data_IF_843637976993
#
_entry.id   IF_843637976993
#
_cell.length_a   1.000
_cell.length_b   1.000
_cell.length_c   1.000
_cell.angle_alpha   90.00
_cell.angle_beta   90.00
_cell.angle_gamma   90.00
#
_symmetry.space_group_name_H-M   'P 1'
#
loop_
_entity.id
_entity.type
_entity.pdbx_description
1 polymer ?
#
# COMPACT_ATOMS: atom_id res chain seq x y z
N UNK A 1 -41.30 2.12 10.35
CA UNK A 1 -40.89 1.99 11.66
C UNK A 1 -39.46 1.53 11.41
N UNK A 2 -38.92 2.12 13.16
CA UNK A 2 -37.46 2.23 12.71
C UNK A 2 -37.19 0.65 13.59
N UNK A 3 -36.78 -0.36 12.95
CA UNK A 3 -36.24 -1.19 13.81
C UNK A 3 -35.55 -1.13 15.25
N UNK A 4 -35.73 -1.73 16.32
CA UNK A 4 -35.50 -1.24 17.65
C UNK A 4 -33.71 -2.10 17.53
N UNK A 5 -32.69 -1.11 17.58
CA UNK A 5 -31.35 -1.76 17.56
C UNK A 5 -30.89 -1.73 19.11
N UNK A 6 -30.99 -3.31 18.88
CA UNK A 6 -30.13 -3.47 20.37
C UNK A 6 -28.70 -3.80 20.94
N UNK A 7 -27.61 -2.51 20.05
CA UNK A 7 -26.35 -2.58 19.84
C UNK A 7 -26.11 -1.97 21.22
N UNK A 8 -25.44 -1.70 22.38
CA UNK A 8 -24.37 -0.97 23.12
C UNK A 8 -24.39 0.47 22.06
N UNK A 9 -24.46 1.40 23.11
CA UNK A 9 -24.60 2.85 22.25
C UNK A 9 -22.82 4.03 23.22
N UNK A 10 -22.56 3.97 22.15
CA UNK A 10 -21.18 5.58 22.42
C UNK A 10 -21.71 6.92 22.04
N UNK A 11 -21.69 7.51 23.28
CA UNK A 11 -21.92 8.95 23.23
C UNK A 11 -20.75 9.51 23.03
N UNK A 12 -20.20 10.66 21.86
CA UNK A 12 -18.64 11.01 21.61
C UNK A 12 -19.07 12.57 21.36
N UNK A 13 -17.73 12.88 21.70
CA UNK A 13 -17.41 14.68 21.45
C UNK A 13 -18.07 15.28 20.43
N UNK A 14 -18.04 16.56 20.41
CA UNK A 14 -18.48 17.40 19.42
C UNK A 14 -17.64 17.06 18.07
N UNK A 15 -16.03 17.45 18.67
CA UNK A 15 -15.04 17.15 17.83
C UNK A 15 -14.89 16.06 16.89
N UNK A 16 -15.17 14.76 17.73
CA UNK A 16 -15.57 13.55 17.25
C UNK A 16 -16.83 13.28 15.87
N UNK A 17 -18.10 13.97 16.22
CA UNK A 17 -19.26 14.25 15.29
C UNK A 17 -18.87 15.12 14.57
N UNK A 18 -18.07 16.34 14.41
CA UNK A 18 -17.99 16.76 13.35
C UNK A 18 -16.93 15.79 11.83
N UNK A 19 -16.43 15.14 12.64
CA UNK A 19 -15.03 14.40 12.06
C UNK A 19 -15.83 13.22 11.42
N UNK A 20 -17.19 12.88 11.96
CA UNK A 20 -18.03 11.53 11.17
C UNK A 20 -18.81 12.42 9.93
N UNK A 21 -19.16 13.46 10.66
CA UNK A 21 -20.11 14.10 9.55
C UNK A 21 -19.78 14.52 8.34
N UNK A 22 -18.09 14.50 8.43
CA UNK A 22 -17.04 14.69 6.72
C UNK A 22 -16.72 13.40 6.20
N UNK A 23 -17.20 12.33 7.03
CA UNK A 23 -17.10 11.20 6.37
C UNK A 23 -15.57 9.98 6.87
N UNK A 24 -15.05 11.24 7.93
CA UNK A 24 -13.93 10.01 8.89
C UNK A 24 -14.49 9.02 9.64
N UNK A 25 -13.88 7.92 9.19
CA UNK A 25 -14.90 6.55 10.31
C UNK A 25 -13.87 6.48 11.50
N UNK A 26 -13.06 7.03 11.60
CA UNK A 26 -12.53 6.72 13.07
C UNK A 26 -12.69 7.66 14.41
N UNK A 27 -13.47 7.28 15.56
CA UNK A 27 -13.65 7.81 16.83
C UNK A 27 -12.07 7.31 17.55
N UNK A 28 -11.51 8.29 18.36
CA UNK A 28 -10.62 7.85 18.98
C UNK A 28 -11.05 7.66 20.34
N UNK A 29 -9.98 6.99 21.19
CA UNK A 29 -10.71 7.06 22.80
C UNK A 29 -10.98 8.23 23.76
N UNK A 30 -10.19 9.19 23.40
CA UNK A 30 -10.63 10.17 24.37
C UNK A 30 -11.67 11.08 23.85
N UNK A 31 -12.18 10.90 23.11
CA UNK A 31 -13.13 11.43 22.34
C UNK A 31 -14.82 10.69 22.42
N UNK A 32 -14.75 9.32 23.31
CA UNK A 32 -15.44 8.75 23.85
C UNK A 32 -15.92 9.28 25.46
N UNK A 33 -17.26 9.52 25.12
CA UNK A 33 -17.76 10.69 26.36
C UNK A 33 -18.42 9.39 27.34
N UNK A 34 -19.02 8.88 27.09
CA UNK A 34 -19.86 7.63 27.09
C UNK A 34 -20.03 6.84 26.71
N UNK A 35 -20.43 5.54 27.35
CA UNK A 35 -20.51 4.14 26.80
C UNK A 35 -21.73 3.11 27.82
N UNK A 36 -22.96 3.42 27.09
CA UNK A 36 -23.66 2.50 27.56
C UNK A 36 -23.94 0.90 27.28
N UNK A 37 -24.09 0.10 28.24
CA UNK A 37 -23.81 -1.48 27.79
C UNK A 37 -22.26 -1.69 28.15
N UNK A 38 -22.39 -3.07 28.37
CA UNK A 38 -20.83 -3.73 27.80
C UNK A 38 -20.47 -4.27 26.56
N UNK A 39 -19.91 -3.37 25.77
CA UNK A 39 -20.23 -4.31 24.32
C UNK A 39 -18.58 -5.63 24.37
N UNK A 40 -18.26 -6.42 24.67
CA UNK A 40 -17.41 -7.52 24.07
C UNK A 40 -16.29 -6.01 22.95
N UNK A 41 -14.91 -6.81 23.13
CA UNK A 41 -14.35 -5.84 22.37
C UNK A 41 -14.33 -6.92 21.21
N UNK A 42 -14.52 -5.79 20.05
CA UNK A 42 -14.83 -5.96 18.17
C UNK A 42 -16.24 -6.40 18.69
N UNK A 43 -17.23 -6.30 18.91
CA UNK A 43 -18.29 -6.06 18.80
C UNK A 43 -19.08 -4.70 18.12
N UNK A 44 -20.12 -5.09 17.95
CA UNK A 44 -20.78 -3.75 17.45
C UNK A 44 -21.31 -2.42 18.35
N UNK A 45 -20.90 -1.69 17.96
CA UNK A 45 -21.80 -0.03 19.17
C UNK A 45 -22.43 0.89 18.16
N UNK A 46 -23.13 1.32 18.84
CA UNK A 46 -24.08 2.59 17.99
C UNK A 46 -23.35 3.71 18.62
N UNK A 47 -23.40 4.63 17.66
CA UNK A 47 -22.48 6.24 18.03
C UNK A 47 -23.54 7.04 18.18
N UNK A 48 -23.45 7.94 19.41
CA UNK A 48 -24.37 9.40 18.58
C UNK A 48 -23.88 9.99 19.27
N UNK A 49 -24.36 11.68 18.93
CA UNK A 49 -23.65 12.53 19.37
C UNK A 49 -24.64 13.23 20.70
N UNK A 50 -23.81 14.06 21.04
CA UNK A 50 -23.60 14.55 22.58
C UNK A 50 -25.58 15.04 22.97
N UNK A 51 -25.72 15.28 21.60
CA UNK A 51 -27.93 15.82 21.57
C UNK A 51 -28.81 14.41 20.91
N UNK A 52 -28.22 13.26 20.82
CA UNK A 52 -28.36 11.54 20.53
C UNK A 52 -29.07 11.76 19.58
N UNK A 53 -28.20 12.81 18.16
CA UNK A 53 -28.62 11.89 16.92
C UNK A 53 -27.61 11.18 16.52
N UNK A 54 -28.06 10.40 15.90
CA UNK A 54 -27.22 8.53 15.54
C UNK A 54 -26.34 9.41 14.46
N UNK A 55 -25.13 8.72 14.35
CA UNK A 55 -24.06 8.59 13.57
C UNK A 55 -23.57 8.03 12.60
N UNK A 56 -23.50 6.35 13.46
CA UNK A 56 -23.20 5.21 12.84
C UNK A 56 -23.60 4.46 13.57
N UNK A 57 -23.22 3.52 13.34
CA UNK A 57 -22.70 1.48 14.15
C UNK A 57 -21.19 1.54 13.36
N UNK A 58 -20.18 0.71 14.47
CA UNK A 58 -18.55 0.16 14.14
C UNK A 58 -18.28 -0.59 14.87
N UNK A 59 -17.28 -0.84 15.02
CA UNK A 59 -16.35 -1.81 16.21
C UNK A 59 -15.69 -1.68 16.87
N UNK A 60 -16.26 -1.89 18.27
CA UNK A 60 -15.53 -1.20 19.19
C UNK A 60 -13.83 -1.86 19.43
N UNK A 61 -12.98 -1.15 20.15
CA UNK A 61 -11.64 -1.50 20.70
C UNK A 61 -11.32 -1.34 21.59
N UNK A 62 -11.01 -1.66 22.53
CA UNK A 62 -10.42 -1.11 24.02
C UNK A 62 -9.13 -0.92 24.08
N UNK A 63 -8.00 -1.81 23.40
CA UNK A 63 -6.94 -1.58 23.44
C UNK A 63 -6.21 -0.57 22.29
N UNK A 64 -6.98 -0.47 20.93
CA UNK A 64 -6.82 0.58 20.09
C UNK A 64 -6.67 2.28 20.60
N UNK A 65 -5.89 3.16 20.20
CA UNK A 65 -6.44 4.33 20.02
C UNK A 65 -7.95 5.10 19.29
N UNK A 66 -7.62 4.07 18.39
CA UNK A 66 -9.08 4.03 16.94
C UNK A 66 -10.31 3.34 18.26
N UNK A 67 -11.00 3.62 19.08
CA UNK A 67 -12.08 3.56 20.02
C UNK A 67 -12.70 2.51 19.14
N UNK A 68 -13.31 3.70 17.59
CA UNK A 68 -14.42 2.79 17.42
C UNK A 68 -13.91 3.23 15.71
N UNK A 69 -14.25 2.08 15.03
CA UNK A 69 -14.26 2.42 13.34
C UNK A 69 -15.89 1.80 12.72
N UNK A 70 -16.22 2.92 12.08
CA UNK A 70 -17.23 2.85 11.58
C UNK A 70 -17.81 2.24 10.13
N UNK A 71 -18.43 1.30 10.21
CA UNK A 71 -18.90 0.54 9.20
C UNK A 71 -20.05 1.23 8.15
N UNK A 72 -20.73 1.65 9.23
CA UNK A 72 -22.19 2.38 8.25
C UNK A 72 -22.89 3.64 8.90
N UNK A 73 -23.18 4.64 8.40
CA UNK A 73 -24.16 5.82 9.07
C UNK A 73 -26.04 5.85 8.53
N UNK A 74 -25.78 4.34 8.01
CA UNK A 74 -27.47 3.71 7.88
C UNK A 74 -27.69 3.37 8.89
N UNK A 75 -28.86 4.13 9.53
CA UNK A 75 -29.64 3.39 10.85
C UNK A 75 -30.11 1.99 10.88
N UNK A 76 -30.89 2.18 9.13
CA UNK A 76 -31.36 0.81 8.70
C UNK A 76 -30.88 -0.12 8.41
N UNK A 77 -29.53 -0.10 8.19
CA UNK A 77 -28.25 -1.19 8.22
C UNK A 77 -28.55 -2.26 8.89
N UNK A 78 -28.22 -4.01 8.21
CA UNK A 78 -27.77 -4.79 9.34
C UNK A 78 -26.30 -5.53 9.39
N UNK A 79 -25.81 -6.08 10.08
CA UNK A 79 -24.71 -6.59 9.91
C UNK A 79 -24.87 -7.95 10.00
N UNK A 80 -25.00 -8.53 8.99
CA UNK A 80 -25.20 -9.86 8.68
C UNK A 80 -24.19 -10.14 7.42
N UNK A 81 -24.27 -11.98 7.14
CA UNK A 81 -23.62 -12.07 5.93
C UNK A 81 -23.84 -11.17 4.44
N UNK A 82 -25.10 -10.55 4.69
CA UNK A 82 -25.34 -9.57 3.22
C UNK A 82 -24.73 -8.42 3.18
N UNK A 83 -24.52 -7.29 4.32
CA UNK A 83 -23.72 -6.72 4.57
C UNK A 83 -22.35 -7.03 3.89
N UNK A 84 -21.91 -7.71 4.50
CA UNK A 84 -20.49 -7.92 4.34
C UNK A 84 -20.02 -8.40 2.80
N UNK A 85 -20.68 -9.38 2.48
CA UNK A 85 -21.57 -9.68 0.71
C UNK A 85 -21.31 -8.93 -0.35
N UNK A 86 -22.22 -8.03 0.45
CA UNK A 86 -22.19 -6.14 -0.56
C UNK A 86 -20.88 -5.46 -0.87
N UNK A 87 -20.46 -5.23 0.30
CA UNK A 87 -18.78 -4.78 0.57
C UNK A 87 -18.24 -5.48 -0.10
N UNK A 88 -17.66 -6.34 -0.29
CA UNK A 88 -16.87 -7.44 -1.49
C UNK A 88 -17.42 -7.25 -2.44
N UNK A 89 -18.53 -6.78 -2.98
CA UNK A 89 -18.82 -6.74 -4.12
C UNK A 89 -18.43 -5.36 -5.01
N UNK A 90 -19.04 -4.34 -3.96
CA UNK A 90 -18.15 -3.15 -4.11
C UNK A 90 -16.88 -3.15 -4.38
N UNK A 91 -16.15 -3.66 -3.11
CA UNK A 91 -14.94 -3.65 -3.67
C UNK A 91 -14.28 -4.42 -5.17
N UNK A 92 -14.34 -5.65 -5.53
CA UNK A 92 -14.34 -5.92 -6.44
C UNK A 92 -14.93 -5.54 -8.00
N UNK A 93 -16.20 -5.06 -8.08
CA UNK A 93 -16.47 -4.06 -9.01
C UNK A 93 -15.60 -3.01 -9.34
N UNK A 94 -15.34 -2.04 -8.15
CA UNK A 94 -14.51 -1.39 -8.36
C UNK A 94 -13.01 -1.53 -9.13
N UNK A 95 -12.21 -2.37 -8.23
CA UNK A 95 -10.86 -3.04 -8.93
C UNK A 95 -11.20 -3.30 -10.79
N UNK A 96 -12.65 -4.19 -10.73
CA UNK A 96 -12.72 -4.25 -12.22
C UNK A 96 -13.22 -3.46 -13.16
N UNK A 97 -13.73 -2.26 -12.87
CA UNK A 97 -13.47 -0.95 -13.13
C UNK A 97 -12.60 0.04 -13.69
N UNK A 98 -11.20 -0.23 -12.58
CA UNK A 98 -10.45 0.83 -12.31
C UNK A 98 -9.11 -0.30 -13.03
N UNK A 99 -8.87 -1.59 -12.92
CA UNK A 99 -7.85 -1.97 -13.22
C UNK A 99 -8.23 -2.22 -14.80
N UNK A 100 -7.05 -2.83 -15.60
CA UNK A 100 -6.91 -3.47 -17.07
C UNK A 100 -7.18 -4.62 -16.65
N UNK A 101 -8.19 -5.32 -17.54
CA UNK A 101 -8.17 -7.03 -17.44
C UNK A 101 -6.93 -7.64 -16.94
N UNK A 102 -5.67 -8.00 -17.77
CA UNK A 102 -4.76 -8.20 -17.12
C UNK A 102 -4.04 -7.78 -15.74
N UNK A 103 -4.69 -7.38 -15.18
CA UNK A 103 -4.20 -6.38 -13.58
C UNK A 103 -4.92 -6.93 -12.63
N UNK A 104 -6.21 -7.14 -13.01
CA UNK A 104 -7.13 -7.64 -11.97
C UNK A 104 -6.57 -9.66 -11.51
N UNK A 105 -5.61 -9.98 -12.12
CA UNK A 105 -4.80 -11.52 -11.35
C UNK A 105 -4.21 -10.77 -10.64
N UNK A 106 -3.53 -9.56 -10.46
CA UNK A 106 -2.51 -9.30 -9.52
C UNK A 106 -2.58 -7.81 -8.78
N UNK A 107 -3.64 -7.49 -7.51
CA UNK A 107 -4.03 -6.58 -7.35
C UNK A 107 -4.43 -6.30 -5.90
N UNK A 108 -4.59 -5.15 -4.92
CA UNK A 108 -5.20 -5.42 -4.24
C UNK A 108 -6.96 -5.36 -4.33
N UNK A 109 -7.76 -6.62 -3.32
CA UNK A 109 -9.03 -6.73 -3.56
C UNK A 109 -9.62 -5.89 -2.54
N UNK A 110 -8.85 -5.68 -1.61
CA UNK A 110 -10.03 -5.10 -0.28
C UNK A 110 -8.74 -4.23 0.33
N UNK A 111 -8.90 -2.49 0.33
CA UNK A 111 -7.61 -1.75 1.26
C UNK A 111 -8.43 -0.98 1.97
N UNK A 112 -9.28 -1.82 3.33
CA UNK A 112 -9.39 -0.89 4.97
C UNK A 112 -11.00 0.03 4.47
N UNK A 113 -10.72 0.75 4.97
CA UNK A 113 -11.77 1.87 5.32
C UNK A 113 -12.26 2.24 3.90
N UNK A 114 -11.12 2.53 2.97
CA UNK A 114 -11.50 2.68 1.48
C UNK A 114 -12.67 1.66 1.00
N UNK A 115 -13.16 0.95 1.45
CA UNK A 115 -13.91 -0.10 1.28
C UNK A 115 -14.50 -0.64 2.11
N UNK A 116 -14.44 0.46 3.08
CA UNK A 116 -15.58 0.38 4.07
C UNK A 116 -15.64 -1.47 5.10
N UNK A 117 -14.36 -2.36 4.89
CA UNK A 117 -14.34 -3.33 5.80
C UNK A 117 -12.62 -2.77 6.38
N UNK A 118 -13.00 -1.84 7.59
CA UNK A 118 -11.78 -1.31 8.13
C UNK A 118 -10.77 -2.04 9.13
N UNK A 119 -9.54 -1.91 8.32
CA UNK A 119 -8.33 -2.60 8.71
C UNK A 119 -8.47 -3.84 8.25
N UNK A 120 -8.81 -4.43 7.67
CA UNK A 120 -8.72 -5.48 6.53
C UNK A 120 -8.13 -5.10 5.25
N UNK A 121 -6.60 -5.97 4.67
CA UNK A 121 -6.85 -5.80 3.41
C UNK A 121 -6.07 -7.14 3.01
N UNK A 122 -7.06 -7.70 1.54
CA UNK A 122 -6.64 -8.38 0.66
C UNK A 122 -5.98 -8.32 -0.62
N UNK A 123 -5.00 -8.74 -0.97
CA UNK A 123 -4.29 -8.65 -2.25
C UNK A 123 -4.37 -10.28 -2.56
N UNK A 124 -4.40 -9.54 -4.02
CA UNK A 124 -5.25 -11.23 -5.07
C UNK A 124 -3.36 -11.57 -5.60
N UNK A 125 -3.19 -12.45 -5.64
CA UNK A 125 -1.42 -13.39 -6.69
C UNK A 125 -2.38 -14.31 -7.02
N UNK A 126 -2.78 -14.00 -8.12
CA UNK A 126 -3.35 -15.21 -9.36
C UNK A 126 -4.71 -15.81 -8.35
N UNK A 127 -4.26 -17.23 -7.95
CA UNK A 127 -5.41 -18.09 -7.16
C UNK A 127 -5.26 -17.79 -5.84
N UNK A 128 -3.86 -17.36 -4.82
CA UNK A 128 -3.13 -16.97 -3.85
C UNK A 128 -4.22 -15.55 -3.38
N UNK A 129 -4.85 -15.94 -2.16
CA UNK A 129 -5.03 -14.16 -1.57
C UNK A 129 -4.62 -14.28 -0.37
N UNK A 130 -3.63 -12.75 -0.48
CA UNK A 130 -2.65 -12.68 0.86
C UNK A 130 -3.55 -11.71 1.53
N UNK A 131 -4.11 -11.78 3.10
CA UNK A 131 -5.13 -11.06 3.84
C UNK A 131 -3.57 -10.86 5.33
N UNK A 132 -4.56 -9.26 5.45
CA UNK A 132 -3.62 -8.48 6.72
C UNK A 132 -5.15 -8.22 7.48
N UNK A 133 -5.66 -8.95 9.04
CA UNK A 133 -6.31 -8.52 9.58
C UNK A 133 -5.62 -7.35 10.75
N UNK A 134 -6.29 -5.87 10.61
CA UNK A 134 -5.54 -5.20 11.53
C UNK A 134 -5.98 -4.40 12.70
N UNK A 135 -7.81 -4.80 12.74
CA UNK A 135 -8.91 -4.21 13.57
C UNK A 135 -9.47 -5.90 14.33
N UNK A 136 -9.90 -5.23 15.60
CA UNK A 136 -10.25 -6.38 16.20
C UNK A 136 -11.34 -6.83 15.72
N UNK A 137 -12.21 -5.90 15.82
CA UNK A 137 -13.90 -5.59 14.70
C UNK A 137 -13.72 -7.16 13.84
N UNK A 138 -12.93 -6.47 12.83
CA UNK A 138 -12.54 -7.72 11.47
C UNK A 138 -12.03 -8.91 11.90
N UNK A 139 -11.30 -9.06 12.52
CA UNK A 139 -10.79 -10.42 13.57
C UNK A 139 -12.05 -11.44 13.59
N UNK A 140 -13.15 -10.41 14.41
CA UNK A 140 -14.48 -11.67 14.45
C UNK A 140 -14.86 -11.75 13.57
N UNK A 141 -14.91 -11.36 12.40
CA UNK A 141 -15.99 -11.30 11.37
C UNK A 141 -15.09 -11.58 10.13
N UNK A 142 -13.87 -12.23 10.23
CA UNK A 142 -12.95 -12.70 9.07
C UNK A 142 -13.71 -13.44 8.52
N UNK A 143 -13.94 -14.63 8.90
CA UNK A 143 -14.21 -15.87 8.16
C UNK A 143 -15.81 -15.92 7.22
N UNK A 144 -16.44 -14.75 8.12
CA UNK A 144 -17.84 -14.63 7.26
C UNK A 144 -17.03 -13.52 5.75
N UNK A 145 -16.08 -12.80 5.74
CA UNK A 145 -15.73 -11.97 4.94
C UNK A 145 -14.76 -12.76 3.75
N UNK A 146 -14.20 -13.45 4.11
CA UNK A 146 -13.15 -14.56 3.51
C UNK A 146 -14.02 -15.29 2.80
N UNK A 147 -15.10 -15.75 3.31
CA UNK A 147 -16.45 -16.77 2.35
C UNK A 147 -17.26 -16.10 1.51
N UNK A 148 -17.18 -15.03 1.88
CA UNK A 148 -18.08 -14.27 0.40
C UNK A 148 -17.00 -13.96 -0.23
N UNK A 149 -16.10 -13.43 0.00
CA UNK A 149 -14.85 -13.15 -1.33
C UNK A 149 -14.41 -14.29 -1.70
N UNK A 150 -14.20 -15.16 -1.56
CA UNK A 150 -14.16 -16.57 -2.42
C UNK A 150 -15.56 -17.10 -2.87
N UNK A 151 -16.87 -17.01 -2.37
CA UNK A 151 -17.85 -16.84 -2.85
C UNK A 151 -17.49 -16.40 -4.55
N UNK A 152 -17.64 -15.01 -4.34
CA UNK A 152 -17.88 -13.90 -5.53
C UNK A 152 -16.77 -13.96 -6.25
N UNK A 153 -15.61 -14.25 -6.06
CA UNK A 153 -14.53 -14.51 -7.00
C UNK A 153 -14.80 -16.10 -7.60
N UNK A 154 -15.33 -17.04 -7.41
CA UNK A 154 -15.78 -18.28 -7.64
C UNK A 154 -17.00 -17.90 -8.90
N UNK A 155 -17.94 -16.55 -8.43
CA UNK A 155 -19.16 -16.60 -9.75
C UNK A 155 -18.40 -15.45 -11.05
N UNK A 156 -17.19 -15.48 -10.69
CA UNK A 156 -16.22 -14.79 -11.88
C UNK A 156 -15.37 -15.75 -12.67
N UNK A 157 -15.75 -17.18 -12.34
CA UNK A 157 -14.43 -17.74 -12.40
C UNK A 157 -13.03 -18.31 -11.97
N UNK A 158 -12.92 -17.20 -10.59
CA UNK A 158 -11.67 -17.47 -10.25
C UNK A 158 -11.88 -18.44 -9.21
N UNK A 159 -11.47 -19.31 -9.52
CA UNK A 159 -10.97 -20.21 -8.45
C UNK A 159 -9.68 -20.45 -7.08
N UNK A 160 -9.73 -20.00 -5.94
CA UNK A 160 -9.14 -19.15 -5.13
C UNK A 160 -8.24 -20.44 -4.10
N UNK A 161 -7.15 -20.89 -4.11
CA UNK A 161 -6.54 -22.17 -3.96
C UNK A 161 -5.86 -21.90 -2.57
N UNK A 162 -5.85 -21.23 -1.78
CA UNK A 162 -5.47 -20.36 -0.47
C UNK A 162 -5.60 -19.37 0.09
N UNK A 163 -5.86 -19.06 1.19
CA UNK A 163 -5.70 -17.42 1.90
C UNK A 163 -4.54 -17.49 2.86
N UNK A 164 -3.32 -16.94 2.71
CA UNK A 164 -2.21 -16.76 3.55
C UNK A 164 -2.77 -15.39 4.43
N UNK A 165 -2.50 -15.55 5.18
CA UNK A 165 -2.63 -14.28 6.95
C UNK A 165 -1.13 -13.57 6.45
N UNK A 166 -0.66 -12.23 6.59
CA UNK A 166 0.22 -11.73 7.05
C UNK A 166 0.08 -10.92 8.01
N UNK A 167 -0.29 -11.69 9.10
CA UNK A 167 -0.57 -11.04 10.47
C UNK A 167 0.41 -10.75 11.42
N UNK A 168 1.41 -11.11 10.93
CA UNK A 168 3.30 -10.68 11.75
C UNK A 168 3.62 -9.38 12.15
N UNK A 169 2.68 -8.45 11.41
CA UNK A 169 2.92 -6.81 12.08
C UNK A 169 2.73 -6.40 12.96
N UNK A 170 3.63 -5.38 13.63
CA UNK A 170 3.44 -4.69 15.44
C UNK A 170 2.25 -4.51 14.88
N UNK A 171 1.63 -3.69 14.23
CA UNK A 171 0.48 -2.87 14.49
C UNK A 171 -0.74 -3.73 15.16
N UNK A 172 -0.61 -4.71 14.96
CA UNK A 172 -1.92 -5.66 15.74
C UNK A 172 -1.52 -6.03 17.37
N UNK A 173 -0.57 -5.28 17.70
CA UNK A 173 -0.81 -5.83 18.83
C UNK A 173 -1.39 -4.29 19.72
N UNK A 174 -1.20 -3.38 18.92
CA UNK A 174 -1.90 -2.23 19.26
C UNK A 174 -3.29 -2.47 19.56
N UNK A 175 -3.97 -3.13 18.80
CA UNK A 175 -5.32 -3.63 18.64
C UNK A 175 -5.48 -5.30 19.80
N UNK A 176 -4.45 -5.64 20.36
CA UNK A 176 -4.45 -6.28 21.52
C UNK A 176 -4.69 -7.88 20.49
N UNK A 177 -4.33 -8.05 19.10
CA UNK A 177 -4.49 -9.12 18.80
C UNK A 177 -2.65 -9.31 18.37
N UNK A 178 -2.80 -11.35 18.76
CA UNK A 178 -1.29 -11.86 18.54
C UNK A 178 -1.13 -11.92 16.23
N UNK A 179 0.36 -11.16 17.05
CA UNK A 179 0.92 -11.44 15.79
C UNK A 179 1.24 -13.20 15.40
N UNK A 180 0.98 -13.56 13.67
CA UNK A 180 1.19 -14.58 13.47
C UNK A 180 0.89 -14.67 11.92
N UNK A 181 1.83 -15.71 11.19
CA UNK A 181 1.13 -15.70 9.79
C UNK A 181 0.94 -17.47 9.20
N UNK A 182 0.65 -17.30 8.21
CA UNK A 182 0.17 -18.84 7.77
C UNK A 182 -0.83 -19.10 6.51
N UNK A 183 -1.36 -19.81 6.61
CA UNK A 183 -2.74 -20.49 5.66
C UNK A 183 -3.67 -20.00 6.56
N UNK A 184 -4.91 -19.88 6.42
CA UNK A 184 -6.24 -19.78 7.18
C UNK A 184 -6.78 -20.88 6.28
N UNK A 185 -7.16 -22.12 7.41
CA UNK A 185 -7.68 -23.60 6.66
C UNK A 185 -9.49 -23.15 7.56
N UNK A 186 -9.82 -23.73 5.97
CA UNK A 186 -11.66 -23.46 6.21
C UNK A 186 -12.11 -24.46 5.38
N UNK A 187 -13.28 -25.17 5.64
CA UNK A 187 -14.10 -26.38 4.77
C UNK A 187 -14.45 -25.79 3.33
N UNK A 188 -14.18 -24.41 2.99
CA UNK A 188 -14.55 -24.24 1.38
C UNK A 188 -13.48 -23.85 0.62
N UNK A 189 -12.13 -24.08 1.44
CA UNK A 189 -11.03 -23.80 0.97
C UNK A 189 -10.50 -25.01 0.42
N UNK A 190 -9.16 -25.50 -0.64
CA UNK A 190 -8.97 -26.50 -0.68
C UNK A 190 -7.85 -26.68 0.15
N UNK A 191 -6.84 -27.70 0.12
CA UNK A 191 -5.54 -27.82 0.42
C UNK A 191 -4.70 -26.89 0.39
N UNK A 192 -3.88 -25.82 1.25
CA UNK A 192 -2.97 -25.08 1.16
C UNK A 192 -1.58 -25.49 0.03
N UNK A 193 -1.82 -24.26 -1.34
CA UNK A 193 -0.52 -24.74 -1.79
C UNK A 193 0.71 -24.39 -1.47
N UNK A 194 1.79 -24.42 -2.18
CA UNK A 194 3.13 -23.41 -2.05
C UNK A 194 2.80 -21.98 -1.71
N UNK A 195 3.70 -21.53 -1.09
CA UNK A 195 3.59 -20.47 -0.47
C UNK A 195 4.28 -19.26 -1.71
N UNK A 196 4.93 -20.14 -2.48
CA UNK A 196 5.59 -19.29 -3.91
C UNK A 196 4.66 -19.71 -4.82
N UNK A 197 4.53 -18.25 -5.65
CA UNK A 197 3.38 -17.73 -7.08
C UNK A 197 3.69 -17.43 -7.70
N UNK A 198 3.82 -17.89 -8.99
CA UNK A 198 4.14 -17.10 -10.15
C UNK A 198 3.12 -15.38 -10.33
N UNK A 199 3.68 -14.28 -10.56
CA UNK A 199 2.50 -13.10 -11.14
C UNK A 199 3.50 -12.87 -12.44
N UNK A 200 2.20 -12.34 -13.19
CA UNK A 200 2.61 -11.06 -14.09
C UNK A 200 1.88 -9.38 -14.16
N UNK A 201 3.42 -8.77 -14.14
CA UNK A 201 2.98 -7.44 -13.49
C UNK A 201 3.44 -6.59 -15.09
N UNK A 202 2.93 -5.95 -15.78
CA UNK A 202 3.42 -4.98 -17.21
C UNK A 202 3.93 -5.85 -17.69
N UNK A 203 3.83 -7.30 -18.22
CA UNK A 203 4.62 -7.83 -19.43
C UNK A 203 5.80 -9.05 -18.63
N UNK A 204 5.69 -8.16 -17.29
CA UNK A 204 7.46 -9.10 -16.37
C UNK A 204 7.03 -10.25 -15.45
N UNK A 205 7.11 -11.26 -15.49
CA UNK A 205 7.26 -12.34 -15.21
C UNK A 205 7.94 -12.46 -13.55
N UNK A 206 7.48 -12.37 -12.25
CA UNK A 206 8.19 -12.85 -10.78
C UNK A 206 7.54 -13.51 -10.45
N UNK A 207 8.55 -13.86 -9.43
CA UNK A 207 8.24 -14.97 -8.48
C UNK A 207 7.69 -14.21 -7.22
N UNK A 208 6.89 -14.67 -6.22
CA UNK A 208 6.41 -13.77 -4.99
C UNK A 208 6.33 -14.97 -4.03
N UNK A 209 7.01 -14.52 -3.00
CA UNK A 209 6.84 -15.52 -1.49
C UNK A 209 5.58 -14.84 -0.52
N UNK A 210 4.50 -15.42 -0.50
CA UNK A 210 4.03 -14.90 0.17
C UNK A 210 4.34 -14.83 1.99
N UNK A 211 5.04 -16.05 1.90
CA UNK A 211 4.89 -16.07 3.31
C UNK A 211 6.52 -15.20 4.14
N UNK A 212 7.40 -15.16 2.94
CA UNK A 212 8.59 -14.44 3.45
C UNK A 212 9.03 -13.21 2.69
N UNK A 213 8.16 -12.94 1.77
CA UNK A 213 7.94 -11.78 0.70
C UNK A 213 7.97 -10.35 1.85
N UNK A 214 8.53 -9.36 1.50
CA UNK A 214 7.62 -7.90 1.96
C UNK A 214 5.78 -7.60 1.80
N UNK A 215 6.11 -6.80 3.08
CA UNK A 215 4.56 -6.72 3.03
C UNK A 215 3.84 -8.06 2.87
N UNK A 216 3.02 -8.04 1.84
CA UNK A 216 2.05 -9.38 1.49
C UNK A 216 2.57 -9.93 0.54
N UNK A 217 4.15 -9.66 -0.16
CA UNK A 217 4.77 -10.82 -1.16
C UNK A 217 5.31 -9.46 -2.06
N UNK A 218 4.12 -8.64 -2.47
CA UNK A 218 4.51 -7.63 -3.44
C UNK A 218 4.14 -6.45 -3.70
N UNK A 219 5.18 -5.59 -4.09
CA UNK A 219 4.46 -4.01 -4.00
C UNK A 219 3.36 -4.17 -5.06
N UNK A 220 2.38 -3.79 -5.18
CA UNK A 220 1.27 -3.30 -5.93
C UNK A 220 0.74 -2.46 -6.10
N UNK A 221 1.18 -1.56 -5.17
CA UNK A 221 0.72 0.39 -5.40
C UNK A 221 1.83 0.80 -6.14
N UNK A 222 3.12 0.53 -6.48
CA UNK A 222 3.83 1.11 -7.44
C UNK A 222 3.51 0.42 -9.26
N UNK A 223 2.52 -0.66 -9.24
CA UNK A 223 2.53 -1.16 -10.37
C UNK A 223 2.12 0.04 -11.71
N UNK A 224 1.41 0.92 -12.00
CA UNK A 224 1.33 2.15 -13.12
C UNK A 224 2.36 2.92 -12.99
N UNK A 225 3.57 3.35 -11.87
CA UNK A 225 4.31 3.98 -11.52
C UNK A 225 5.92 3.77 -12.37
N UNK A 226 5.74 1.91 -12.33
CA UNK A 226 6.75 1.45 -13.03
C UNK A 226 6.58 2.11 -14.81
N UNK A 227 4.85 1.60 -14.66
CA UNK A 227 4.67 1.55 -16.56
C UNK A 227 5.29 2.98 -16.76
N UNK A 228 5.35 4.49 -15.86
CA UNK A 228 5.57 5.25 -15.82
C UNK A 228 7.26 5.60 -15.99
N UNK A 229 7.97 4.68 -15.87
CA UNK A 229 9.17 4.76 -15.82
C UNK A 229 9.83 4.06 -17.43
N UNK A 230 8.86 2.68 -17.60
CA UNK A 230 8.86 2.24 -18.63
C UNK A 230 8.87 3.27 -19.97
N UNK A 231 8.04 3.56 -20.40
CA UNK A 231 7.53 4.83 -21.35
C UNK A 231 8.59 5.61 -21.79
N UNK A 232 9.66 5.77 -20.75
CA UNK A 232 10.68 6.63 -21.48
C UNK A 232 12.33 6.36 -21.08
N UNK A 233 11.96 5.44 -20.66
CA UNK A 233 13.65 4.82 -20.37
C UNK A 233 14.23 3.84 -22.06
N UNK A 234 13.59 3.75 -22.79
CA UNK A 234 13.85 3.63 -24.35
C UNK A 234 15.62 4.37 -24.27
N UNK A 235 16.47 4.02 -24.86
CA UNK A 235 17.63 4.38 -24.78
C UNK A 235 18.70 4.94 -24.06
N UNK A 236 18.41 4.40 -22.91
CA UNK A 236 18.99 5.16 -21.82
C UNK A 236 20.19 4.19 -20.54
N UNK A 237 20.77 4.80 -20.13
CA UNK A 237 21.57 4.18 -18.81
C UNK A 237 20.60 4.39 -17.41
N UNK A 238 20.12 3.68 -16.85
CA UNK A 238 19.25 3.54 -16.05
C UNK A 238 19.84 3.63 -14.82
N UNK A 239 20.21 4.10 -14.05
CA UNK A 239 20.22 3.68 -12.07
C UNK A 239 19.21 3.32 -11.22
N UNK A 240 18.45 2.24 -10.59
CA UNK A 240 17.45 1.86 -10.13
C UNK A 240 17.94 1.77 -8.38
N UNK A 241 17.90 2.74 -7.63
CA UNK A 241 18.30 2.57 -6.40
C UNK A 241 17.46 2.16 -5.68
N UNK A 242 17.44 1.16 -4.84
CA UNK A 242 16.70 0.55 -3.41
C UNK A 242 15.38 -0.35 -4.42
N UNK A 243 15.97 -1.18 -5.66
CA UNK A 243 15.61 -2.12 -6.27
C UNK A 243 15.03 -3.21 -5.61
N UNK A 244 14.81 -3.56 -4.61
CA UNK A 244 14.14 -4.37 -4.01
C UNK A 244 14.42 -5.62 -4.56
N UNK A 245 13.17 -6.44 -5.48
CA UNK A 245 13.06 -7.40 -6.28
C UNK A 245 13.76 -7.01 -7.77
N UNK A 246 14.08 -6.21 -8.06
CA UNK A 246 14.07 -5.41 -9.57
C UNK A 246 13.23 -5.06 -10.32
N UNK A 247 11.88 -4.71 -9.33
CA UNK A 247 10.98 -4.44 -10.45
C UNK A 247 10.46 -2.58 -11.22
N UNK A 248 11.07 -1.98 -10.67
CA UNK A 248 11.46 -0.46 -11.70
C UNK A 248 12.61 -1.14 -12.44
N UNK A 249 13.53 -1.57 -12.17
CA UNK A 249 14.91 -1.90 -12.85
C UNK A 249 14.15 -2.75 -14.10
N UNK A 250 13.33 -3.88 -14.20
CA UNK A 250 12.99 -4.80 -15.21
C UNK A 250 11.49 -3.79 -16.14
N UNK A 251 10.96 -3.26 -15.66
CA UNK A 251 10.31 -2.04 -16.04
C UNK A 251 10.96 -1.33 -16.89
N UNK A 252 12.01 -0.44 -16.80
CA UNK A 252 12.89 -0.17 -17.47
C UNK A 252 13.48 -0.40 -18.53
N UNK A 253 13.60 -1.88 -18.59
CA UNK A 253 14.67 -2.93 -19.40
C UNK A 253 14.08 -3.71 -20.29
N UNK A 254 12.75 -3.69 -20.18
CA UNK A 254 11.73 -3.77 -20.97
C UNK A 254 11.04 -2.85 -21.60
N UNK A 255 11.23 -1.57 -21.23
CA UNK A 255 10.92 -0.12 -21.71
C UNK A 255 11.75 0.12 -23.11
N UNK A 256 13.29 -0.49 -22.97
CA UNK A 256 14.09 -0.59 -24.17
C UNK A 256 15.42 0.27 -23.53
N UNK A 257 15.37 0.16 -22.41
CA UNK A 257 16.36 0.54 -21.27
C UNK A 257 18.24 0.03 -22.63
N UNK A 258 18.86 1.15 -22.40
CA UNK A 258 20.41 0.18 -23.11
C UNK A 258 20.96 -0.52 -22.51
N UNK A 259 20.93 0.51 -20.89
CA UNK A 259 21.59 -0.50 -19.58
C UNK A 259 20.85 0.04 -18.52
N UNK A 260 20.50 -1.08 -17.22
CA UNK A 260 20.30 -0.64 -16.27
C UNK A 260 20.71 -1.71 -14.81
N UNK A 261 21.11 -0.45 -13.76
CA UNK A 261 21.75 -1.30 -12.91
C UNK A 261 21.46 -1.06 -11.72
N UNK A 262 20.84 -2.03 -11.19
CA UNK A 262 19.67 -2.02 -10.32
C UNK A 262 20.89 -2.59 -8.84
N UNK A 263 20.24 -1.58 -7.60
CA UNK A 263 21.19 -1.34 -6.40
C UNK A 263 20.09 -1.81 -5.44
N UNK A 264 20.20 -2.35 -4.50
CA UNK A 264 19.67 -2.37 -3.22
C UNK A 264 20.60 -3.25 -2.09
N UNK A 265 20.54 -2.81 -0.53
CA UNK A 265 21.69 -2.80 0.31
C UNK A 265 21.52 -4.33 0.47
N UNK A 266 20.62 -5.05 0.18
CA UNK A 266 19.87 -6.19 0.20
C UNK A 266 20.75 -7.09 -0.50
N UNK A 267 21.85 -8.43 -0.08
CA UNK A 267 22.15 -9.49 -0.87
C UNK A 267 20.84 -10.21 -1.77
N UNK A 268 20.02 -10.71 -0.73
CA UNK A 268 18.45 -11.54 -1.25
C UNK A 268 17.55 -10.82 -1.82
N UNK A 269 17.72 -9.58 -2.08
CA UNK A 269 16.75 -8.74 -2.96
C UNK A 269 17.61 -8.53 -4.53
N UNK A 270 19.25 -8.42 -4.20
CA UNK A 270 19.79 -8.25 -5.65
C UNK A 270 19.99 -9.54 -5.92
N UNK A 271 19.81 -10.90 -5.36
CA UNK A 271 19.62 -12.68 -5.78
C UNK A 271 18.70 -12.44 -6.50
N UNK A 272 17.32 -12.02 -5.75
CA UNK A 272 15.77 -12.23 -6.44
C UNK A 272 15.66 -11.51 -8.02
N UNK A 273 16.34 -10.00 -7.73
CA UNK A 273 16.48 -9.01 -8.99
C UNK A 273 16.65 -10.01 -10.26
N UNK A 274 18.25 -10.68 -9.77
CA UNK A 274 18.50 -11.66 -11.02
C UNK A 274 17.52 -12.36 -11.58
N UNK A 275 17.27 -13.24 -10.53
CA UNK A 275 16.37 -14.59 -11.13
C UNK A 275 14.87 -13.92 -11.72
N UNK A 276 14.21 -12.78 -11.37
CA UNK A 276 13.47 -12.24 -12.30
C UNK A 276 14.30 -11.95 -13.75
N UNK A 277 15.29 -11.24 -13.65
CA UNK A 277 16.13 -10.83 -14.80
C UNK A 277 16.12 -11.86 -15.92
N UNK A 278 16.60 -12.69 -15.59
CA UNK A 278 16.82 -14.75 -15.92
C UNK A 278 15.14 -14.83 -16.71
N UNK A 279 14.44 -14.62 -15.73
CA UNK A 279 13.23 -15.31 -16.34
C UNK A 279 12.60 -14.51 -17.36
N UNK A 280 12.91 -13.25 -17.70
CA UNK A 280 12.08 -12.40 -18.36
C UNK A 280 13.53 -12.09 -19.84
N UNK A 281 14.59 -13.13 -19.74
CA UNK A 281 15.30 -12.66 -20.80
C UNK A 281 15.62 -11.39 -20.70
N UNK A 282 16.08 -10.95 -19.68
CA UNK A 282 16.51 -9.47 -19.50
C UNK A 282 18.11 -9.40 -18.52
N UNK A 283 18.27 -10.02 -18.72
CA UNK A 283 20.00 -10.95 -17.82
C UNK A 283 21.09 -9.52 -18.15
N UNK A 284 21.18 -9.69 -19.79
CA UNK A 284 22.21 -9.42 -20.56
C UNK A 284 21.98 -7.87 -20.26
N UNK A 285 21.20 -6.89 -20.25
CA UNK A 285 21.19 -5.57 -20.41
C UNK A 285 21.09 -5.11 -18.92
N UNK A 286 21.23 -6.07 -17.67
CA UNK A 286 21.32 -5.53 -16.27
C UNK A 286 22.65 -5.83 -15.43
N UNK A 287 23.08 -4.94 -14.75
CA UNK A 287 23.83 -5.14 -13.67
C UNK A 287 23.16 -4.71 -12.42
N UNK A 288 23.74 -5.70 -11.65
CA UNK A 288 23.32 -5.96 -10.15
C UNK A 288 24.26 -5.53 -8.94
N UNK A 289 24.17 -4.70 -8.14
CA UNK A 289 24.85 -4.29 -7.37
C UNK A 289 24.34 -4.34 -5.57
N UNK A 290 24.95 -4.83 -4.80
CA UNK A 290 24.76 -4.87 -3.26
C UNK A 290 25.20 -3.52 -2.70
N UNK A 291 24.56 -2.67 -2.45
CA UNK A 291 25.69 -1.77 -1.83
C UNK A 291 24.15 -0.39 -0.80
N UNK A 292 25.17 0.06 0.10
CA UNK A 292 24.41 1.07 0.53
C UNK A 292 23.91 2.39 -0.83
N UNK A 293 23.17 3.22 -0.64
CA UNK A 293 22.72 3.99 -1.50
C UNK A 293 23.35 5.40 -1.38
N UNK A 294 23.05 5.72 0.01
CA UNK A 294 23.86 6.59 0.78
C UNK A 294 25.18 7.14 0.43
N UNK A 295 26.12 6.13 0.30
CA UNK A 295 27.27 5.57 -0.20
C UNK A 295 27.91 6.18 -1.54
N UNK A 296 27.20 4.92 -2.35
CA UNK A 296 26.84 4.70 -3.62
C UNK A 296 26.81 5.92 -4.32
N UNK A 297 25.90 6.54 -4.30
CA UNK A 297 25.42 7.90 -5.27
C UNK A 297 26.44 8.82 -4.96
N UNK A 298 26.89 9.32 -4.09
CA UNK A 298 28.54 10.10 -3.91
C UNK A 298 29.43 9.19 -4.55
N UNK A 299 30.12 8.10 -4.29
CA UNK A 299 31.08 7.55 -5.00
C UNK A 299 30.58 7.35 -6.52
N UNK A 300 29.70 7.48 -6.92
CA UNK A 300 29.46 7.79 -8.61
C UNK A 300 29.23 8.85 -9.21
N UNK A 301 29.29 10.42 -8.51
CA UNK A 301 29.57 11.09 -8.63
C UNK A 301 30.70 11.60 -8.60
N UNK A 302 31.66 11.32 -7.72
CA UNK A 302 32.82 11.55 -7.77
C UNK A 302 33.30 10.73 -8.83
N UNK A 303 33.28 9.89 -9.47
CA UNK A 303 33.16 9.12 -11.07
C UNK A 303 33.20 9.59 -12.10
N UNK A 304 31.96 10.64 -12.07
CA UNK A 304 31.43 11.23 -13.30
C UNK A 304 30.54 9.90 -13.90
N UNK A 305 30.20 8.82 -13.27
CA UNK A 305 29.87 7.70 -13.92
C UNK A 305 28.63 8.30 -14.76
N UNK A 306 28.03 7.54 -15.90
CA UNK A 306 27.09 8.50 -16.60
C UNK A 306 25.85 7.26 -17.31
N UNK A 307 24.57 8.11 -16.53
CA UNK A 307 23.63 7.72 -16.53
C UNK A 307 22.94 8.90 -17.12
N UNK A 308 21.38 8.15 -17.74
CA UNK A 308 20.72 9.20 -18.51
C UNK A 308 19.11 9.47 -17.18
N UNK A 309 19.18 8.34 -16.59
CA UNK A 309 17.68 8.81 -15.33
C UNK A 309 18.03 7.87 -14.43
N UNK A 310 17.64 8.29 -13.42
CA UNK A 310 17.66 7.92 -12.09
C UNK A 310 16.27 7.53 -11.36
N UNK A 311 16.06 6.39 -10.44
CA UNK A 311 15.54 5.94 -10.09
C UNK A 311 15.28 5.66 -8.59
N UNK A 312 14.31 6.38 -7.88
CA UNK A 312 14.60 6.60 -5.84
C UNK A 312 13.45 5.97 -5.69
N UNK A 313 13.03 4.84 -5.11
CA UNK A 313 11.92 4.62 -3.97
C UNK A 313 12.45 3.80 -2.94
N UNK A 314 13.06 4.94 -1.81
CA UNK A 314 13.34 4.48 -0.79
C UNK A 314 12.60 3.96 -0.13
N UNK A 315 12.47 3.11 1.12
CA UNK A 315 11.39 2.46 2.07
C UNK A 315 11.34 4.15 2.46
N UNK A 316 10.37 4.25 3.58
CA UNK A 316 9.74 4.81 5.05
C UNK A 316 10.65 5.40 5.23
N UNK A 317 11.30 6.64 5.54
CA UNK A 317 12.44 7.26 6.15
C UNK A 317 11.79 7.91 7.57
N UNK A 318 10.74 7.89 7.80
CA UNK A 318 10.02 8.10 8.92
C UNK A 318 8.55 7.12 8.79
N UNK A 319 8.40 7.12 10.35
CA UNK A 319 7.00 6.06 10.90
C UNK A 319 6.58 6.65 12.12
N UNK A 320 6.97 8.43 12.38
CA UNK A 320 6.47 8.79 13.44
C UNK A 320 6.77 10.67 13.22
N UNK A 321 5.75 11.59 13.81
CA UNK A 321 6.22 12.79 13.58
C UNK A 321 7.16 13.50 13.98
N UNK A 322 8.06 13.15 15.18
CA UNK A 322 9.10 13.11 15.37
C UNK A 322 10.29 12.95 14.85
N UNK A 323 10.45 11.89 13.81
CA UNK A 323 11.43 11.79 13.07
C UNK A 323 11.45 12.46 11.23
N UNK A 324 10.63 13.26 11.25
CA UNK A 324 10.00 13.87 9.98
C UNK A 324 11.64 15.22 9.46
N UNK A 325 12.04 15.38 10.45
CA UNK A 325 13.42 15.95 10.05
C UNK A 325 14.53 15.46 9.48
N UNK A 326 14.80 14.56 10.38
CA UNK A 326 15.25 13.27 9.57
C UNK A 326 14.84 12.64 8.64
N UNK A 327 14.31 12.51 8.23
CA UNK A 327 13.56 11.93 6.82
C UNK A 327 13.24 12.71 5.42
N UNK A 328 13.58 13.77 6.19
CA UNK A 328 13.83 15.00 5.34
C UNK A 328 14.78 15.51 4.40
N UNK A 329 15.96 15.06 5.42
CA UNK A 329 17.39 15.35 5.29
C UNK A 329 17.75 13.99 4.49
N UNK A 330 17.51 12.81 4.83
CA UNK A 330 17.28 11.63 3.65
C UNK A 330 17.27 11.67 2.69
N UNK A 331 16.22 11.84 2.66
CA UNK A 331 14.89 12.57 1.07
C UNK A 331 16.08 13.37 0.20
N UNK A 332 16.29 14.65 0.47
CA UNK A 332 17.06 15.43 0.38
C UNK A 332 18.37 15.26 -0.31
N UNK A 333 19.09 14.17 0.18
CA UNK A 333 20.49 13.95 0.05
C UNK A 333 20.45 12.99 -0.97
N UNK A 334 19.73 12.10 -1.22
CA UNK A 334 19.30 10.72 -2.79
C UNK A 334 18.94 11.84 -3.40
N UNK A 335 18.40 12.70 -3.22
CA UNK A 335 17.56 13.36 -4.71
C UNK A 335 18.79 14.02 -4.97
N UNK A 336 19.39 15.02 -3.74
CA UNK A 336 20.61 15.76 -4.05
C UNK A 336 21.27 15.02 -5.48
N UNK A 337 22.36 14.17 -4.53
CA UNK A 337 22.87 13.14 -5.19
C UNK A 337 22.40 12.23 -6.63
N UNK A 338 21.29 12.15 -6.77
CA UNK A 338 20.93 11.78 -8.37
C UNK A 338 20.61 12.72 -9.14
N UNK A 339 20.41 13.87 -8.54
CA UNK A 339 20.38 15.46 -9.75
C UNK A 339 21.77 15.79 -10.27
N UNK A 340 22.97 15.82 -9.24
CA UNK A 340 24.33 16.03 -9.74
C UNK A 340 24.96 14.91 -10.37
N UNK A 341 24.15 13.86 -10.12
CA UNK A 341 24.92 12.37 -11.21
C UNK A 341 23.85 12.75 -12.95
N UNK A 342 22.94 13.30 -12.81
CA UNK A 342 22.50 12.85 -14.26
C UNK A 342 22.91 14.45 -14.90
N UNK A 343 22.85 14.14 -16.32
CA UNK A 343 23.42 15.39 -17.16
C UNK A 343 22.24 16.61 -17.46
N UNK A 344 22.42 17.69 -17.90
CA UNK A 344 20.99 18.72 -18.44
C UNK A 344 20.47 17.54 -19.63
N UNK A 345 18.90 17.62 -19.24
CA UNK A 345 18.07 16.58 -20.18
C UNK A 345 18.18 15.52 -19.70
N UNK A 346 18.65 14.54 -18.56
CA UNK A 346 18.41 13.66 -17.92
C UNK A 346 17.36 13.51 -17.16
N UNK A 347 16.59 12.23 -16.62
CA UNK A 347 15.46 12.05 -15.97
C UNK A 347 16.04 11.56 -14.75
N UNK A 348 14.90 12.02 -13.74
CA UNK A 348 14.89 11.68 -12.24
C UNK A 348 13.01 11.00 -12.06
N UNK A 349 12.83 9.73 -11.40
CA UNK A 349 11.68 9.52 -10.82
C UNK A 349 12.14 9.35 -9.61
N UNK A 350 11.30 10.12 -8.44
CA UNK A 350 11.52 9.92 -6.96
C UNK A 350 10.25 9.85 -5.99
N UNK A 351 10.34 8.86 -5.10
CA UNK A 351 9.11 8.40 -4.63
C UNK A 351 9.04 8.63 -3.06
N UNK A 352 8.21 8.54 -2.00
CA UNK A 352 7.88 8.58 -0.82
C UNK A 352 6.59 7.80 -0.68
N UNK A 353 6.93 6.19 -0.27
CA UNK A 353 5.97 6.31 0.56
C UNK A 353 5.67 6.27 2.22
N UNK A 354 6.30 7.49 3.07
CA UNK A 354 5.91 7.85 4.07
C UNK A 354 4.54 8.77 4.27
N UNK A 355 3.58 8.24 5.17
CA UNK A 355 2.67 8.86 5.56
C UNK A 355 2.80 10.53 5.84
N UNK A 356 3.82 10.66 6.85
CA UNK A 356 4.16 12.03 7.35
C UNK A 356 4.86 13.02 6.51
N UNK A 357 5.59 11.87 5.69
CA UNK A 357 6.12 12.88 4.12
C UNK A 357 5.17 13.13 3.49
N UNK A 358 3.99 14.47 3.87
CA UNK A 358 3.13 14.72 3.10
C UNK A 358 3.42 15.10 1.72
N UNK A 359 2.18 15.44 0.77
CA UNK A 359 2.97 16.01 -0.75
C UNK A 359 3.58 17.34 -0.47
N UNK A 360 2.97 18.00 -0.10
CA UNK A 360 3.34 19.61 -0.24
C UNK A 360 5.57 19.57 0.68
N UNK A 361 5.56 19.03 1.67
CA UNK A 361 6.49 18.55 2.06
C UNK A 361 7.46 18.03 1.23
N UNK A 362 7.21 17.01 0.70
CA UNK A 362 8.14 16.10 -0.40
C UNK A 362 8.31 16.82 -1.40
N UNK A 363 7.37 17.94 -1.80
CA UNK A 363 7.76 18.88 -3.29
C UNK A 363 8.97 19.76 -2.88
N UNK A 364 8.76 20.58 -1.74
CA UNK A 364 9.18 21.08 -1.22
C UNK A 364 10.76 21.28 -0.65
N UNK A 365 11.19 19.55 -0.33
CA UNK A 365 11.94 18.92 -0.31
C UNK A 365 12.90 18.72 -1.42
N UNK A 366 12.06 18.61 -2.95
CA UNK A 366 12.98 17.91 -3.64
C UNK A 366 13.20 19.32 -4.40
N UNK A 367 12.49 20.45 -4.43
CA UNK A 367 12.58 22.38 -4.73
C UNK A 367 14.00 22.15 -4.39
N UNK A 368 14.36 21.97 -3.16
CA UNK A 368 15.21 22.22 -2.15
C UNK A 368 16.33 21.61 -2.50
N UNK A 369 16.33 20.40 -3.36
CA UNK A 369 17.38 19.72 -3.61
C UNK A 369 18.14 20.00 -5.17
N UNK A 370 16.90 20.17 -5.65
CA UNK A 370 17.22 20.65 -7.04
C UNK A 370 17.81 22.39 -6.98
N UNK A 371 17.65 23.44 -6.25
CA UNK A 371 18.31 24.38 -5.96
C UNK A 371 19.70 24.46 -5.59
N UNK A 372 20.02 23.24 -4.82
CA UNK A 372 21.54 23.11 -4.05
C UNK A 372 22.32 22.40 -5.31
N UNK A 373 21.47 21.49 -6.36
CA UNK A 373 22.44 21.05 -7.72
C UNK A 373 22.43 21.62 -8.54
N UNK A 374 22.26 22.98 -8.49
CA UNK A 374 21.95 24.08 -9.37
C UNK A 374 21.25 23.86 -10.83
N UNK A 375 19.93 22.90 -10.41
CA UNK A 375 18.80 22.62 -12.19
C UNK A 375 17.68 22.75 -11.68
N UNK A 376 16.69 23.12 -12.83
CA UNK A 376 15.47 23.30 -12.59
C UNK A 376 14.97 21.97 -13.07
N UNK A 377 13.83 21.44 -12.56
CA UNK A 377 13.36 20.53 -12.84
C UNK A 377 11.98 20.79 -13.97
N UNK A 378 11.63 19.93 -14.83
CA UNK A 378 10.42 19.71 -15.92
C UNK A 378 9.85 18.93 -14.85
N UNK A 379 8.36 19.34 -14.80
CA UNK A 379 7.60 17.87 -14.27
C UNK A 379 7.06 17.17 -15.47
N UNK A 380 6.78 16.13 -15.72
CA UNK A 380 6.65 14.98 -16.48
C UNK A 380 5.24 14.51 -16.16
N UNK A 381 5.54 13.74 -15.07
CA UNK A 381 4.36 13.12 -14.48
C UNK A 381 4.12 13.10 -12.93
N UNK A 382 3.10 13.33 -12.18
CA UNK A 382 3.04 13.20 -10.66
C UNK A 382 1.53 12.46 -10.39
N UNK A 383 2.00 11.14 -9.76
CA UNK A 383 1.44 9.96 -9.27
C UNK A 383 1.40 9.91 -8.18
N UNK A 384 0.06 8.98 -7.97
CA UNK A 384 -0.11 7.99 -6.82
C UNK A 384 -0.02 6.72 -6.64
N UNK A 385 -0.34 6.19 -5.60
CA UNK A 385 -0.44 4.84 -5.59
C UNK A 385 -1.60 4.80 -6.64
N UNK A 386 -1.39 3.18 -6.72
CA UNK A 386 -2.06 2.54 -7.93
C UNK A 386 -3.79 2.59 -7.62
N UNK A 387 -4.47 2.19 -8.50
CA UNK A 387 -6.05 2.73 -8.61
C UNK A 387 -6.60 1.69 -7.47
N UNK A 388 -6.18 0.20 -7.48
CA UNK A 388 -6.49 -0.66 -6.74
C UNK A 388 -5.96 -0.37 -4.67
N UNK A 389 -5.46 0.95 -4.71
CA UNK A 389 -5.36 1.32 -3.29
C UNK A 389 -5.82 2.76 -3.31
N UNK A 390 -7.57 2.91 -3.49
CA UNK A 390 -8.28 3.91 -3.72
C UNK A 390 -7.87 4.57 -2.14
N UNK A 391 -7.47 6.14 -2.82
CA UNK A 391 -7.53 7.19 -1.72
C UNK A 391 -9.33 7.56 -1.59
N UNK A 392 -9.31 7.30 0.12
CA UNK A 392 -10.50 7.92 0.18
C UNK A 392 -10.41 9.41 0.80
N UNK A 393 -11.24 10.51 0.39
CA UNK A 393 -10.82 12.22 -0.09
C UNK A 393 -11.33 12.29 1.52
N UNK A 394 -11.68 11.70 2.69
CA UNK A 394 -11.98 12.30 3.79
C UNK A 394 -10.82 11.62 4.98
N UNK A 395 -10.65 10.41 4.40
CA UNK A 395 -9.71 9.59 5.16
C UNK A 395 -8.03 9.67 4.42
N UNK A 396 -7.34 10.72 5.25
CA UNK A 396 -6.08 11.10 4.31
C UNK A 396 -5.10 10.15 5.10
N UNK A 397 -5.08 9.01 5.60
CA UNK A 397 -4.44 7.97 6.10
C UNK A 397 -4.50 6.61 4.78
N UNK A 398 -5.10 7.20 3.75
CA UNK A 398 -5.41 6.00 2.55
C UNK A 398 -4.45 6.46 1.68
N UNK A 399 -4.42 7.99 1.19
CA UNK A 399 -3.60 8.88 0.44
C UNK A 399 -1.84 8.65 1.46
N UNK A 400 -0.87 7.79 0.64
CA UNK A 400 0.31 7.80 1.27
C UNK A 400 1.64 7.46 0.34
N UNK A 401 1.72 7.16 -0.74
CA UNK A 401 2.59 7.05 -1.91
C UNK A 401 2.57 8.16 -2.71
N UNK A 402 4.07 8.86 -3.17
CA UNK A 402 3.86 9.99 -3.59
C UNK A 402 5.42 9.73 -5.05
N UNK A 403 5.03 9.86 -6.07
CA UNK A 403 5.49 9.25 -7.47
C UNK A 403 5.94 10.67 -8.10
N UNK A 404 6.81 11.19 -8.63
CA UNK A 404 7.21 11.99 -9.65
C UNK A 404 8.63 11.95 -10.30
N UNK A 405 8.22 11.88 -11.81
CA UNK A 405 8.67 11.80 -12.53
C UNK A 405 8.99 13.05 -13.42
N UNK A 406 10.45 13.66 -13.24
CA UNK A 406 11.39 14.93 -14.35
C UNK A 406 12.12 14.62 -15.04
N UNK A 407 12.42 16.00 -15.76
CA UNK A 407 13.55 15.80 -16.72
C UNK A 407 14.25 16.74 -16.10
N UNK A 408 15.54 17.40 -15.98
CA UNK A 408 16.21 18.32 -15.15
C UNK A 408 16.59 19.46 -17.12
N UNK A 409 16.85 20.79 -16.38
CA UNK A 409 16.71 21.55 -17.51
C UNK A 409 18.28 22.26 -16.93
#
# INVERSE_FOLDING_TARGET
MKQARNFPAATITKKAENSLRLGHPWVYDAEVLNLEGEPENGSLVDVFSEKGSYLGTGFISYKSKIRIRLLSSNANETFGDEFFARRIQYALAYRRTVMGPTDYHCCRLVFGEADGLPGLTVDRYENILVSQVLSMGMERVKDTVYRQLVKQLAQEGVGIAGIFERNDVAIRELEGLDRGKGWYLADYLPQPPSPITGITENGIQYEVDVENGQKTGFFLDQKYNRQAVAKIAAGKKVLDCFTHTGSFALNAALGGADRVTAVDVSDTAIEMAKLNAERNGLIDKMDFIAADVFDLLPALCNKHADYDFVILDPPAFTKSRKAIKGAERGYKEINFRAMKLLPRGGYLATCSCSHFMDNELFIKMVQSAARDADVSLKLIEARRQSPDHPTLMNVPETDYLKFYLFQLV
#
